data_IF_405183622808
#
_entry.id   IF_405183622808
#
_cell.length_a   1.000
_cell.length_b   1.000
_cell.length_c   1.000
_cell.angle_alpha   90.00
_cell.angle_beta   90.00
_cell.angle_gamma   90.00
#
_symmetry.space_group_name_H-M   'P 1'
#
loop_
_entity.id
_entity.type
_entity.pdbx_description
1 polymer ?
#
# COMPACT_ATOMS: atom_id res chain seq x y z
N UNK A 1 15.52 -17.73 -15.04
CA UNK A 1 15.77 -17.02 -13.82
C UNK A 1 16.78 -17.88 -12.65
N UNK A 2 16.61 -18.99 -12.45
CA UNK A 2 17.45 -19.08 -11.40
C UNK A 2 19.15 -19.26 -11.07
N UNK A 3 19.10 -19.81 -12.86
CA UNK A 3 20.64 -20.00 -12.81
C UNK A 3 21.36 -18.22 -12.68
N UNK A 4 20.92 -17.68 -12.90
CA UNK A 4 21.29 -15.95 -12.50
C UNK A 4 22.07 -15.99 -11.12
N UNK A 5 21.58 -16.89 -9.84
CA UNK A 5 21.68 -16.72 -8.76
C UNK A 5 23.08 -17.86 -8.55
N UNK A 6 23.54 -18.05 -9.58
CA UNK A 6 25.08 -18.97 -9.85
C UNK A 6 26.34 -18.16 -9.90
N UNK A 7 26.05 -17.48 -11.00
CA UNK A 7 26.89 -16.43 -11.53
C UNK A 7 27.54 -15.58 -10.57
N UNK A 8 28.96 -15.37 -10.24
CA UNK A 8 29.65 -14.04 -9.87
C UNK A 8 29.46 -13.13 -9.71
N UNK A 9 28.14 -12.43 -10.29
CA UNK A 9 27.87 -11.05 -10.95
C UNK A 9 27.89 -9.94 -9.15
N UNK A 10 28.38 -8.98 -9.69
CA UNK A 10 29.02 -7.69 -8.99
C UNK A 10 26.90 -7.20 -8.70
N UNK A 11 26.09 -7.06 -8.88
CA UNK A 11 24.67 -6.93 -8.83
C UNK A 11 24.14 -8.25 -7.89
N UNK A 12 24.24 -8.00 -6.53
CA UNK A 12 24.49 -8.47 -5.56
C UNK A 12 22.41 -8.19 -5.18
N UNK A 13 22.17 -7.42 -5.53
CA UNK A 13 20.72 -6.44 -5.06
C UNK A 13 20.02 -7.38 -6.12
N UNK A 14 20.15 -7.39 -7.55
CA UNK A 14 18.91 -8.41 -8.39
C UNK A 14 18.94 -9.87 -7.99
N UNK A 15 20.00 -10.59 -7.83
CA UNK A 15 20.22 -11.78 -6.98
C UNK A 15 19.06 -11.56 -6.09
N UNK A 16 19.06 -10.53 -4.89
CA UNK A 16 18.18 -10.59 -3.95
C UNK A 16 16.82 -10.20 -4.29
N UNK A 17 16.86 -9.85 -5.09
CA UNK A 17 15.40 -9.33 -5.59
C UNK A 17 15.17 -10.31 -6.25
N UNK A 18 15.55 -11.13 -7.15
CA UNK A 18 14.86 -12.73 -7.64
C UNK A 18 15.00 -13.48 -6.60
N UNK A 19 15.55 -13.60 -6.01
CA UNK A 19 15.42 -14.72 -4.72
C UNK A 19 14.12 -14.22 -4.05
N UNK A 20 14.29 -13.44 -3.48
CA UNK A 20 12.36 -12.81 -2.93
C UNK A 20 11.32 -12.97 -3.43
N UNK A 21 11.19 -12.31 -5.36
CA UNK A 21 10.33 -12.23 -6.07
C UNK A 21 10.03 -13.57 -6.15
N UNK A 22 11.01 -15.32 -6.35
CA UNK A 22 10.71 -16.49 -6.37
C UNK A 22 10.02 -16.69 -5.35
N UNK A 23 10.36 -16.45 -3.77
CA UNK A 23 10.28 -16.88 -2.70
C UNK A 23 8.64 -16.38 -2.44
N UNK A 24 8.35 -14.98 -2.66
CA UNK A 24 6.60 -14.56 -2.84
C UNK A 24 6.16 -15.66 -3.65
N UNK A 25 6.23 -15.95 -4.86
CA UNK A 25 5.67 -16.45 -5.84
C UNK A 25 5.12 -18.04 -5.48
N UNK A 26 6.42 -18.79 -5.07
CA UNK A 26 5.92 -20.27 -4.16
C UNK A 26 5.40 -19.82 -2.58
N UNK A 27 4.79 -19.29 -2.05
CA UNK A 27 4.19 -19.03 -1.19
C UNK A 27 3.13 -18.72 -1.49
N UNK A 28 2.43 -18.48 -2.55
CA UNK A 28 1.26 -18.01 -3.36
C UNK A 28 0.70 -19.52 -3.91
N UNK A 29 1.53 -20.06 -4.81
CA UNK A 29 1.15 -20.98 -6.01
C UNK A 29 1.60 -22.48 -5.66
N UNK A 30 1.44 -23.43 -4.57
CA UNK A 30 1.89 -24.89 -4.54
C UNK A 30 2.30 -25.60 -5.98
N UNK A 31 1.86 -25.48 -7.00
CA UNK A 31 2.46 -25.46 -8.30
C UNK A 31 4.11 -24.71 -8.40
N UNK A 32 4.38 -23.91 -7.94
CA UNK A 32 5.43 -23.44 -8.09
C UNK A 32 6.28 -23.64 -7.07
N UNK A 33 6.11 -23.56 -6.22
CA UNK A 33 6.51 -23.89 -4.25
C UNK A 33 7.34 -25.67 -4.90
N UNK A 34 6.49 -26.78 -5.99
CA UNK A 34 6.91 -27.96 -6.02
C UNK A 34 8.16 -28.00 -6.86
N UNK A 35 7.79 -26.76 -8.07
CA UNK A 35 8.60 -26.24 -9.17
C UNK A 35 10.27 -26.24 -8.68
N UNK A 36 9.96 -25.02 -8.01
CA UNK A 36 11.49 -24.72 -7.43
C UNK A 36 11.89 -25.87 -6.20
N UNK A 37 11.42 -26.57 -5.77
CA UNK A 37 11.68 -26.98 -4.72
C UNK A 37 12.53 -28.23 -5.55
N UNK A 38 11.76 -29.03 -6.60
CA UNK A 38 12.42 -29.67 -7.41
C UNK A 38 13.72 -29.23 -7.92
N UNK A 39 13.84 -27.93 -8.79
CA UNK A 39 14.61 -26.95 -9.49
C UNK A 39 16.29 -27.01 -7.87
N UNK A 40 15.89 -26.70 -7.13
CA UNK A 40 16.81 -26.30 -6.02
C UNK A 40 17.27 -28.11 -5.50
N UNK A 41 16.34 -29.34 -5.19
CA UNK A 41 16.98 -30.28 -5.28
C UNK A 41 17.94 -31.11 -6.13
N UNK A 42 17.49 -30.41 -7.60
CA UNK A 42 18.38 -31.20 -8.87
C UNK A 42 19.61 -30.54 -8.67
N UNK A 43 19.48 -29.64 -8.56
CA UNK A 43 20.67 -28.38 -8.77
C UNK A 43 21.64 -28.10 -7.56
N UNK A 44 22.76 -28.69 -7.04
CA UNK A 44 23.58 -28.66 -5.83
C UNK A 44 24.64 -27.37 -5.70
N UNK A 45 24.87 -27.11 -6.91
CA UNK A 45 25.33 -25.47 -7.00
C UNK A 45 24.17 -24.32 -6.27
N UNK A 46 23.10 -24.82 -6.17
CA UNK A 46 21.62 -23.44 -6.25
C UNK A 46 21.34 -23.91 -4.49
N UNK A 47 21.76 -24.84 -4.51
CA UNK A 47 20.77 -26.04 -3.23
C UNK A 47 22.11 -25.81 -2.03
N UNK A 48 22.81 -24.58 -1.74
CA UNK A 48 24.21 -24.19 -0.71
C UNK A 48 23.47 -22.52 0.01
N UNK A 49 24.29 -22.95 1.28
CA UNK A 49 23.89 -21.74 1.73
C UNK A 49 24.76 -20.52 1.15
N UNK A 50 25.44 -20.14 0.34
CA UNK A 50 26.06 -19.41 -0.67
C UNK A 50 25.15 -18.81 -1.35
N UNK A 51 23.97 -19.66 -2.19
CA UNK A 51 23.23 -19.15 -3.27
C UNK A 51 21.90 -18.97 -2.51
N UNK A 52 21.21 -19.35 -1.49
CA UNK A 52 20.12 -19.09 -0.36
C UNK A 52 20.12 -18.22 0.36
N UNK A 53 21.20 -17.35 0.27
CA UNK A 53 20.92 -16.56 1.54
C UNK A 53 21.92 -15.03 0.48
N UNK A 54 21.33 -14.64 -0.22
CA UNK A 54 22.17 -13.20 -0.99
C UNK A 54 22.26 -12.34 0.01
N UNK A 55 23.51 -11.37 -0.30
CA UNK A 55 23.57 -10.42 1.08
C UNK A 55 22.94 -9.05 0.76
N UNK A 56 21.98 -8.80 -0.20
CA UNK A 56 21.77 -7.99 -0.85
C UNK A 56 20.33 -7.47 0.50
N UNK A 57 19.56 -6.15 -0.03
CA UNK A 57 18.81 -5.41 0.77
C UNK A 57 17.35 -5.53 0.26
N UNK A 58 17.33 -5.59 -1.03
CA UNK A 58 16.03 -5.48 -1.85
C UNK A 58 15.19 -6.92 -1.25
N UNK A 59 13.66 -5.94 -1.47
CA UNK A 59 12.60 -7.04 -0.79
C UNK A 59 11.83 -7.34 -1.55
N UNK A 60 10.69 -8.34 -1.68
CA UNK A 60 9.78 -8.56 -2.73
C UNK A 60 8.83 -9.48 -1.06
N UNK A 61 7.70 -8.78 -1.38
CA UNK A 61 6.79 -9.17 -0.13
C UNK A 61 5.32 -9.37 -0.61
N UNK A 62 4.97 -10.35 -0.03
CA UNK A 62 3.06 -10.18 -0.49
C UNK A 62 2.89 -10.32 1.18
N UNK A 63 1.43 -9.77 1.43
CA UNK A 63 1.19 -9.42 2.73
C UNK A 63 -0.69 -9.71 2.83
N UNK A 64 -1.31 -10.58 3.25
CA UNK A 64 -3.34 -10.43 3.45
C UNK A 64 -3.35 -8.95 4.66
N UNK A 65 -3.76 -8.13 4.24
CA UNK A 65 -4.15 -7.33 5.12
C UNK A 65 -5.67 -7.25 5.46
N UNK A 66 -6.62 -8.00 4.76
CA UNK A 66 -8.28 -8.40 4.48
C UNK A 66 -8.79 -9.77 4.22
N UNK A 67 -8.85 -10.23 4.91
CA UNK A 67 -9.49 -11.68 4.86
C UNK A 67 -10.87 -11.75 5.00
N UNK A 68 -11.97 -11.32 4.01
CA UNK A 68 -12.88 -11.48 4.62
C UNK A 68 -14.33 -12.29 3.19
N UNK A 69 -15.37 -13.05 3.62
CA UNK A 69 -15.95 -14.04 3.24
C UNK A 69 -16.24 -13.30 1.40
N UNK A 70 -16.77 -12.08 1.50
CA UNK A 70 -16.63 -11.48 0.26
C UNK A 70 -15.75 -10.85 -0.71
N UNK A 71 -14.33 -10.36 0.15
CA UNK A 71 -13.18 -9.77 -0.67
C UNK A 71 -11.51 -10.15 -0.15
N UNK A 72 -10.67 -10.89 -0.60
CA UNK A 72 -9.48 -10.28 -0.02
C UNK A 72 -8.54 -9.52 -0.26
N UNK A 73 -7.60 -8.89 0.33
CA UNK A 73 -7.12 -7.63 0.30
C UNK A 73 -5.38 -7.84 0.58
N UNK A 74 -4.81 -7.90 -0.46
CA UNK A 74 -3.57 -8.36 -0.23
C UNK A 74 -2.21 -6.65 -0.12
N UNK A 75 -1.23 -6.68 0.51
CA UNK A 75 -0.50 -6.02 -0.03
C UNK A 75 0.81 -6.53 -0.85
N UNK A 76 0.95 -6.03 -1.85
CA UNK A 76 2.44 -6.38 -2.67
C UNK A 76 3.24 -5.56 -2.95
N UNK A 77 4.59 -5.71 -1.89
CA UNK A 77 5.79 -4.60 -2.32
C UNK A 77 6.62 -5.13 -2.84
N UNK A 78 7.62 -4.14 -3.38
CA UNK A 78 8.66 -4.76 -4.14
C UNK A 78 9.53 -3.67 -4.04
N UNK A 79 10.68 -3.25 -3.32
CA UNK A 79 11.93 -2.42 -3.41
C UNK A 79 12.93 -2.98 -4.17
N UNK A 80 13.82 -2.27 -4.89
CA UNK A 80 15.11 -2.62 -5.20
C UNK A 80 15.62 -1.41 -4.67
N UNK A 81 17.13 -2.32 -3.74
CA UNK A 81 18.19 -0.93 -3.12
C UNK A 81 18.98 -1.66 -3.86
N UNK A 82 19.84 0.06 -3.56
CA UNK A 82 21.43 0.26 -4.31
C UNK A 82 22.15 1.15 -3.41
N UNK A 83 23.03 0.24 -2.76
CA UNK A 83 24.23 0.88 -2.15
C UNK A 83 23.37 1.33 -0.49
N UNK A 84 22.41 0.33 0.35
CA UNK A 84 21.81 0.83 1.19
C UNK A 84 20.75 1.78 1.15
N UNK A 85 20.03 2.09 -0.30
CA UNK A 85 19.02 3.13 -0.82
C UNK A 85 17.76 2.90 -1.45
N UNK A 86 16.80 2.71 -1.28
CA UNK A 86 15.71 2.30 -2.21
C UNK A 86 16.03 3.32 -3.57
N UNK A 87 16.42 2.01 -4.38
CA UNK A 87 16.44 3.22 -6.03
C UNK A 87 15.40 2.93 -6.44
N UNK A 88 14.30 2.08 -6.23
CA UNK A 88 12.82 1.85 -6.53
C UNK A 88 12.13 0.90 -6.03
N UNK A 89 11.06 1.39 -5.36
CA UNK A 89 10.21 1.03 -4.36
C UNK A 89 9.16 0.93 -4.92
N UNK A 90 7.84 -0.18 -5.09
CA UNK A 90 6.18 -0.29 -5.28
C UNK A 90 5.78 -0.57 -4.06
N UNK A 91 4.46 -0.34 -4.23
CA UNK A 91 3.33 -1.20 -2.86
C UNK A 91 2.29 -0.91 -3.87
N UNK A 92 1.69 -2.05 -3.75
CA UNK A 92 0.37 -2.60 -4.43
C UNK A 92 -0.84 -2.57 -3.81
N UNK A 93 -2.14 -2.36 -3.18
CA UNK A 93 -2.99 -2.75 -3.17
C UNK A 93 -3.69 -3.53 -3.68
N UNK A 94 -3.74 -4.93 -3.91
CA UNK A 94 -4.61 -5.39 -4.64
C UNK A 94 -5.75 -6.11 -3.73
N UNK A 95 -7.02 -6.45 -4.23
CA UNK A 95 -8.44 -7.15 -4.04
C UNK A 95 -8.45 -8.31 -4.80
N UNK A 96 -8.69 -9.40 -4.12
CA UNK A 96 -8.63 -10.62 -4.94
C UNK A 96 -9.99 -11.32 -4.57
N UNK A 97 -10.94 -11.88 -5.33
CA UNK A 97 -11.48 -12.88 -4.78
C UNK A 97 -11.86 -13.62 -6.20
N UNK A 98 -11.99 -15.08 -5.94
CA UNK A 98 -12.59 -16.47 -6.83
C UNK A 98 -12.19 -16.01 -7.86
N UNK A 99 -10.72 -15.72 -8.56
CA UNK A 99 -9.70 -15.47 -9.43
C UNK A 99 -9.63 -14.06 -10.42
N UNK A 100 -10.92 -13.17 -9.88
CA UNK A 100 -10.33 -11.65 -10.17
C UNK A 100 -10.15 -11.40 -9.42
N UNK A 101 -8.38 -10.40 -9.74
CA UNK A 101 -7.65 -9.27 -8.88
C UNK A 101 -7.62 -8.17 -9.60
N UNK A 102 -7.71 -7.52 -8.71
CA UNK A 102 -7.84 -5.89 -8.78
C UNK A 102 -6.85 -5.06 -8.45
N UNK A 103 -6.21 -3.95 -9.05
CA UNK A 103 -5.28 -3.49 -8.18
C UNK A 103 -6.25 -1.75 -8.32
N UNK A 104 -6.49 -1.79 -6.97
CA UNK A 104 -7.14 -0.19 -6.33
C UNK A 104 -6.14 0.92 -6.94
N UNK A 105 -4.67 0.46 -5.90
CA UNK A 105 -3.87 1.87 -6.03
C UNK A 105 -2.48 0.96 -5.97
N UNK A 106 -1.56 1.89 -6.45
CA UNK A 106 -0.05 1.70 -6.69
C UNK A 106 0.51 2.80 -6.40
N UNK A 107 1.81 2.63 -5.40
CA UNK A 107 2.70 3.56 -5.34
C UNK A 107 3.84 3.03 -5.50
N UNK A 108 4.59 3.65 -6.19
CA UNK A 108 6.06 3.84 -6.42
C UNK A 108 6.81 4.75 -6.10
N UNK A 109 7.69 5.40 -5.60
CA UNK A 109 8.65 5.61 -5.14
C UNK A 109 10.48 5.29 -6.13
N UNK A 110 11.27 6.63 -6.58
CA UNK A 110 12.28 5.90 -6.94
C UNK A 110 13.34 7.56 -6.63
N UNK A 111 14.20 6.90 -6.85
CA UNK A 111 15.43 7.49 -6.32
C UNK A 111 16.76 7.65 -7.47
N UNK A 112 17.52 8.11 -7.30
CA UNK A 112 18.99 8.09 -7.99
C UNK A 112 20.07 9.41 -7.93
N UNK A 113 20.86 8.45 -7.65
CA UNK A 113 22.11 9.92 -7.46
C UNK A 113 22.29 10.04 -5.47
N UNK A 114 21.57 9.10 -4.66
CA UNK A 114 21.26 9.73 -2.94
C UNK A 114 22.57 9.24 -2.33
N UNK A 115 23.48 8.34 -3.12
CA UNK A 115 24.62 7.95 -2.69
C UNK A 115 25.65 8.17 -2.41
N UNK A 116 25.97 9.47 -2.62
CA UNK A 116 27.29 10.20 -2.13
C UNK A 116 26.85 10.74 -1.01
N UNK A 117 25.45 11.19 -0.66
CA UNK A 117 25.38 11.45 0.89
C UNK A 117 25.03 10.31 2.09
N UNK A 118 25.36 8.82 1.86
CA UNK A 118 25.06 7.88 2.83
C UNK A 118 26.18 6.97 2.62
N UNK A 119 27.09 7.13 1.63
CA UNK A 119 27.89 6.49 1.91
C UNK A 119 29.19 7.31 1.69
N UNK A 120 29.92 7.12 2.78
CA UNK A 120 31.46 7.69 2.90
C UNK A 120 32.79 6.94 2.21
N UNK A 121 32.28 5.48 1.55
CA UNK A 121 33.14 4.87 0.26
C UNK A 121 33.16 4.98 -0.76
N UNK A 122 34.24 5.66 -1.28
CA UNK A 122 34.14 5.83 -2.71
C UNK A 122 34.37 4.30 -3.33
N UNK A 123 33.22 3.75 -3.76
CA UNK A 123 33.07 2.76 -4.39
C UNK A 123 33.97 3.36 -5.90
N UNK A 124 35.03 2.29 -6.41
CA UNK A 124 35.93 3.41 -7.82
C UNK A 124 34.84 2.56 -9.14
N UNK A 125 33.66 2.33 -9.02
CA UNK A 125 32.79 1.87 -9.97
C UNK A 125 32.48 3.53 -10.59
N UNK A 126 32.61 3.75 -11.70
CA UNK A 126 32.71 4.88 -13.22
C UNK A 126 31.57 5.10 -13.58
N UNK A 127 30.80 4.66 -12.92
CA UNK A 127 29.16 5.18 -13.16
C UNK A 127 29.11 6.76 -13.42
N UNK A 128 29.09 7.38 -14.37
CA UNK A 128 28.54 9.15 -14.45
C UNK A 128 27.56 9.13 -13.29
N UNK A 129 27.94 10.06 -12.28
CA UNK A 129 27.56 10.38 -11.57
C UNK A 129 25.67 11.16 -11.64
N UNK A 130 25.56 10.39 -11.45
CA UNK A 130 23.88 10.62 -11.51
C UNK A 130 23.02 11.61 -10.85
N UNK A 131 22.97 12.54 -11.32
CA UNK A 131 21.98 13.31 -10.28
C UNK A 131 21.08 13.41 -9.15
N UNK A 132 21.24 13.68 -8.12
CA UNK A 132 20.67 13.50 -7.39
C UNK A 132 18.75 13.60 -7.32
N UNK A 133 18.38 12.39 -7.34
CA UNK A 133 16.71 13.27 -8.09
C UNK A 133 15.78 11.94 -7.20
N UNK A 134 14.66 12.41 -6.69
CA UNK A 134 13.71 11.84 -6.00
C UNK A 134 12.57 11.79 -6.24
N UNK A 135 11.33 10.75 -6.36
CA UNK A 135 9.90 11.13 -6.90
C UNK A 135 9.18 10.01 -6.41
N UNK A 136 7.92 10.64 -6.94
CA UNK A 136 6.52 9.19 -6.50
C UNK A 136 6.13 8.99 -7.64
N UNK A 137 5.45 7.61 -8.02
CA UNK A 137 4.64 7.28 -9.35
C UNK A 137 3.63 7.05 -8.61
N UNK A 138 2.24 7.04 -8.94
CA UNK A 138 1.02 6.39 -8.65
C UNK A 138 0.06 6.19 -9.68
N UNK A 139 -0.31 4.68 -9.53
CA UNK A 139 -1.52 4.88 -10.53
C UNK A 139 -2.64 4.41 -9.13
N UNK A 140 -3.76 4.67 -9.86
CA UNK A 140 -5.12 4.39 -9.09
C UNK A 140 -6.66 4.40 -10.14
N UNK A 141 -6.73 2.97 -9.83
CA UNK A 141 -7.55 2.59 -10.61
C UNK A 141 -7.46 2.11 -11.95
N UNK A 142 -6.30 1.54 -12.01
CA UNK A 142 -5.47 1.03 -13.41
C UNK A 142 -4.63 2.51 -14.33
N UNK A 143 -5.25 3.72 -13.45
CA UNK A 143 -4.46 5.02 -14.44
C UNK A 143 -3.24 5.37 -13.64
N UNK A 144 -2.59 5.38 -14.38
CA UNK A 144 -1.02 5.71 -14.65
C UNK A 144 -1.06 7.28 -14.30
N UNK A 145 -1.25 7.94 -13.34
CA UNK A 145 -0.78 9.57 -12.97
C UNK A 145 0.95 10.05 -13.22
N UNK A 146 0.69 11.50 -13.66
CA UNK A 146 2.27 11.79 -14.06
C UNK A 146 2.95 11.49 -12.74
N UNK A 147 4.25 11.18 -12.81
CA UNK A 147 5.12 11.07 -12.12
C UNK A 147 5.46 12.19 -10.95
N UNK A 148 5.33 12.26 -9.60
CA UNK A 148 6.14 13.71 -9.19
C UNK A 148 7.61 13.90 -8.50
N UNK A 149 8.17 14.78 -9.57
CA UNK A 149 9.64 14.75 -8.67
C UNK A 149 9.51 15.39 -7.58
N UNK A 150 10.28 15.15 -6.51
CA UNK A 150 10.38 15.82 -4.92
C UNK A 150 11.62 16.92 -5.71
N UNK A 151 12.67 16.25 -5.99
CA UNK A 151 13.53 17.64 -6.05
C UNK A 151 14.56 16.93 -7.56
N UNK A 152 15.67 17.59 -7.93
CA UNK A 152 16.00 17.48 -9.43
C UNK A 152 17.59 18.34 -9.33
N UNK A 153 18.14 17.39 -8.72
CA UNK A 153 19.65 17.69 -8.26
C UNK A 153 19.75 18.23 -6.98
N UNK A 154 21.25 17.93 -6.81
CA UNK A 154 21.60 18.62 -5.06
C UNK A 154 21.30 19.87 -4.42
N UNK A 155 21.39 20.91 -5.19
CA UNK A 155 21.41 22.12 -4.73
C UNK A 155 19.60 22.25 -4.32
N UNK A 156 18.96 21.70 -4.98
CA UNK A 156 16.90 21.69 -4.65
C UNK A 156 16.97 20.79 -3.57
N UNK A 157 17.60 19.44 -3.44
CA UNK A 157 17.69 18.28 -2.01
C UNK A 157 17.93 19.07 -0.98
N UNK A 158 19.05 19.88 -1.34
CA UNK A 158 19.84 20.89 -0.15
C UNK A 158 19.14 22.01 0.65
N UNK A 159 18.34 22.53 -0.50
CA UNK A 159 16.91 23.79 -0.31
C UNK A 159 16.10 23.13 0.89
N UNK A 160 15.68 22.24 0.12
CA UNK A 160 14.80 21.16 1.15
C UNK A 160 15.02 20.78 2.59
N UNK A 161 15.92 20.58 2.55
CA UNK A 161 16.57 20.01 3.56
C UNK A 161 17.21 20.95 4.63
N UNK A 162 17.78 22.47 4.24
CA UNK A 162 18.04 23.78 4.93
C UNK A 162 16.68 24.35 5.07
N UNK A 163 15.53 24.47 4.84
CA UNK A 163 14.13 25.22 4.91
C UNK A 163 13.31 23.92 6.02
N UNK A 164 13.86 22.87 6.04
CA UNK A 164 13.07 21.83 6.88
C UNK A 164 11.86 21.51 5.92
N UNK A 165 11.82 21.16 4.90
CA UNK A 165 10.57 21.09 4.00
C UNK A 165 10.23 19.57 4.11
N UNK A 166 8.66 19.76 4.46
CA UNK A 166 8.19 18.31 5.30
C UNK A 166 8.35 18.01 6.41
N UNK A 167 9.22 18.65 7.32
CA UNK A 167 9.58 18.46 8.62
C UNK A 167 7.67 18.28 9.15
N UNK A 168 6.97 18.85 8.76
CA UNK A 168 5.36 18.88 8.94
C UNK A 168 5.00 18.24 8.26
N UNK A 169 3.63 17.30 8.93
CA UNK A 169 2.62 16.22 7.77
C UNK A 169 2.42 17.13 6.55
N UNK A 170 3.10 16.35 5.51
CA UNK A 170 2.47 17.28 4.16
C UNK A 170 1.78 16.63 3.39
N UNK A 171 0.74 17.17 2.88
CA UNK A 171 -0.61 16.23 1.93
C UNK A 171 0.68 16.36 0.75
N UNK A 172 0.64 14.73 -0.17
CA UNK A 172 1.32 14.78 -1.37
C UNK A 172 0.13 14.18 -2.20
N UNK A 173 -0.72 13.68 -2.12
CA UNK A 173 -2.27 13.45 -3.26
C UNK A 173 -3.39 12.98 -2.38
N UNK A 174 -4.15 13.76 -2.72
CA UNK A 174 -5.70 13.68 -2.42
C UNK A 174 -6.66 13.28 -3.46
N UNK A 175 -7.59 12.16 -3.27
CA UNK A 175 -8.35 12.30 -4.18
C UNK A 175 -9.95 11.25 -3.78
N UNK A 176 -10.52 12.23 -4.69
CA UNK A 176 -12.29 11.42 -3.73
C UNK A 176 -12.28 10.66 -5.48
N UNK A 177 -12.29 9.31 -5.50
CA UNK A 177 -13.07 8.44 -6.53
C UNK A 177 -14.57 8.35 -6.06
N UNK A 178 -15.44 7.80 -7.43
CA UNK A 178 -16.79 7.01 -7.56
C UNK A 178 -16.44 5.80 -7.95
N UNK A 179 -16.18 4.81 -6.76
CA UNK A 179 -16.23 3.54 -7.32
C UNK A 179 -17.41 2.93 -8.38
N UNK A 180 -18.49 2.84 -7.58
CA UNK A 180 -19.42 2.77 -8.04
C UNK A 180 -20.92 3.79 -8.39
N UNK A 181 -21.34 3.90 -8.93
CA UNK A 181 -22.67 4.70 -9.30
C UNK A 181 -23.82 3.49 -10.00
N UNK A 182 -24.57 2.58 -9.31
CA UNK A 182 -25.65 2.16 -10.36
C UNK A 182 -27.15 2.90 -9.78
N UNK A 183 -27.27 3.30 -10.75
CA UNK A 183 -28.98 3.74 -11.03
C UNK A 183 -30.27 2.76 -11.68
N UNK A 184 -31.49 1.76 -11.26
CA UNK A 184 -31.95 0.59 -11.73
C UNK A 184 -33.32 1.23 -11.19
N UNK A 185 -34.06 0.99 -12.21
CA UNK A 185 -35.67 0.85 -12.24
C UNK A 185 -36.37 0.22 -12.68
N UNK A 186 -36.87 -0.83 -11.53
CA UNK A 186 -37.34 -2.17 -11.33
C UNK A 186 -38.55 -2.20 -11.33
N UNK A 187 -39.33 -2.54 -12.43
CA UNK A 187 -40.65 -2.81 -12.69
C UNK A 187 -41.27 -4.02 -12.00
N UNK A 188 -41.96 -3.96 -10.70
CA UNK A 188 -42.39 -4.48 -9.99
C UNK A 188 -43.88 -5.63 -11.01
N UNK A 189 -43.98 -6.92 -10.32
CA UNK A 189 -45.30 -7.59 -11.21
C UNK A 189 -46.12 -7.06 -11.00
N UNK A 190 -46.74 -5.51 -9.71
CA UNK A 190 -47.67 -5.09 -9.25
C UNK A 190 -48.30 -3.75 -9.89
N UNK A 191 -46.85 -3.92 -11.13
CA UNK A 191 -47.14 -2.66 -12.00
C UNK A 191 -46.25 -1.59 -11.27
N UNK A 192 -46.01 -1.47 -9.81
CA UNK A 192 -45.54 -0.19 -9.61
C UNK A 192 -43.31 -0.05 -9.63
N UNK A 193 -42.79 0.78 -9.81
CA UNK A 193 -41.41 1.14 -10.47
C UNK A 193 -41.13 1.15 -8.67
N UNK A 194 -39.88 0.58 -8.73
CA UNK A 194 -38.97 1.04 -7.51
C UNK A 194 -37.69 1.20 -8.14
N UNK A 195 -37.31 2.29 -7.28
CA UNK A 195 -36.03 2.48 -7.77
C UNK A 195 -35.07 1.99 -6.92
N UNK A 196 -33.63 1.39 -7.32
CA UNK A 196 -32.49 1.10 -6.55
C UNK A 196 -31.57 1.85 -7.13
N UNK A 197 -31.29 2.85 -6.46
CA UNK A 197 -29.76 4.05 -6.08
C UNK A 197 -28.72 3.47 -5.17
N UNK A 198 -27.52 3.34 -5.84
CA UNK A 198 -26.21 2.40 -4.73
C UNK A 198 -24.96 3.03 -5.74
N UNK A 199 -24.54 4.18 -4.46
CA UNK A 199 -23.19 4.87 -4.64
C UNK A 199 -22.39 4.45 -3.84
N UNK A 200 -21.00 4.13 -4.47
CA UNK A 200 -19.38 4.08 -3.58
C UNK A 200 -18.56 4.87 -3.73
N UNK A 201 -18.10 5.58 -2.93
CA UNK A 201 -17.35 6.65 -3.17
C UNK A 201 -15.73 6.17 -2.29
N UNK A 202 -14.51 6.66 -2.96
CA UNK A 202 -13.42 5.97 -2.33
C UNK A 202 -12.83 7.31 -1.96
N UNK A 203 -12.37 7.84 -0.97
CA UNK A 203 -11.33 8.88 -0.10
C UNK A 203 -9.95 8.43 0.15
N UNK A 204 -8.93 9.18 -0.93
CA UNK A 204 -7.18 8.72 -0.37
C UNK A 204 -6.88 9.93 -0.03
N UNK A 205 -5.58 9.84 0.80
CA UNK A 205 -5.20 11.18 1.08
C UNK A 205 -3.79 10.38 1.75
N UNK A 206 -2.98 10.97 1.14
CA UNK A 206 -1.56 10.23 1.19
C UNK A 206 -0.81 11.52 2.09
N UNK A 207 -0.01 11.54 2.80
CA UNK A 207 0.58 12.54 3.32
C UNK A 207 2.14 12.03 4.24
N UNK A 208 2.83 13.06 3.95
CA UNK A 208 4.62 12.42 4.19
C UNK A 208 5.20 13.33 5.81
N UNK A 209 6.02 12.86 6.05
CA UNK A 209 6.94 13.87 6.91
C UNK A 209 7.84 13.44 7.50
N UNK A 210 9.26 13.98 6.86
CA UNK A 210 10.33 13.43 6.94
C UNK A 210 10.95 14.50 8.00
N UNK A 211 12.12 14.06 8.59
CA UNK A 211 13.05 14.85 9.72
C UNK A 211 14.43 14.05 9.40
N UNK A 212 15.35 14.62 9.05
CA UNK A 212 16.93 14.60 8.61
C UNK A 212 17.62 15.31 9.96
N UNK A 213 18.13 15.05 10.82
CA UNK A 213 19.18 15.71 11.72
C UNK A 213 20.92 14.86 10.75
N UNK A 214 21.51 15.86 10.59
CA UNK A 214 22.75 15.34 10.17
C UNK A 214 23.99 15.49 11.79
N UNK A 215 23.66 16.64 12.31
CA UNK A 215 24.40 16.56 13.62
C UNK A 215 23.98 15.24 14.45
N UNK A 216 23.18 14.50 14.63
CA UNK A 216 22.40 13.26 15.36
C UNK A 216 22.48 12.06 14.10
N UNK A 217 22.68 12.41 13.14
CA UNK A 217 23.16 11.18 12.26
C UNK A 217 22.20 10.37 12.14
N UNK A 218 20.76 10.75 12.37
CA UNK A 218 19.58 9.66 12.51
C UNK A 218 18.36 10.80 11.16
N UNK A 219 17.65 10.00 10.85
CA UNK A 219 16.38 10.25 9.80
C UNK A 219 15.53 9.72 9.64
N UNK A 220 14.09 10.23 10.01
CA UNK A 220 12.81 9.80 10.86
C UNK A 220 12.40 9.78 9.31
N UNK A 221 10.92 9.11 9.35
CA UNK A 221 9.86 9.56 8.31
C UNK A 221 9.04 8.87 8.53
N UNK A 222 7.75 9.41 8.50
CA UNK A 222 6.30 8.89 8.07
C UNK A 222 5.27 9.19 7.06
N UNK A 223 4.99 8.20 6.74
CA UNK A 223 4.23 7.96 5.21
C UNK A 223 3.27 7.34 5.73
N UNK A 224 2.37 8.44 5.87
CA UNK A 224 0.47 8.30 6.31
C UNK A 224 -0.42 8.19 5.26
N UNK A 225 -1.10 6.95 4.94
CA UNK A 225 -1.69 6.83 3.47
C UNK A 225 -3.18 6.41 4.73
N UNK A 226 -4.44 7.25 4.49
CA UNK A 226 -5.86 7.29 4.83
C UNK A 226 -6.71 6.76 3.32
N UNK A 227 -7.35 5.82 3.43
CA UNK A 227 -8.27 5.93 2.72
C UNK A 227 -9.69 5.48 3.35
N UNK A 228 -10.86 5.96 2.97
CA UNK A 228 -12.03 5.93 3.36
C UNK A 228 -13.17 5.67 2.57
N UNK A 229 -13.83 4.53 2.95
CA UNK A 229 -14.85 3.55 1.96
C UNK A 229 -16.20 4.13 2.32
N UNK A 230 -16.87 4.83 1.42
CA UNK A 230 -18.44 4.81 1.84
C UNK A 230 -19.38 4.06 0.83
N UNK A 231 -19.96 3.69 1.16
CA UNK A 231 -21.15 3.26 0.05
C UNK A 231 -22.54 3.19 0.82
N UNK A 232 -23.37 4.31 -0.19
CA UNK A 232 -24.71 4.36 0.13
C UNK A 232 -25.58 3.78 -0.90
N UNK A 233 -26.87 3.11 -0.36
CA UNK A 233 -27.80 2.92 -1.30
C UNK A 233 -29.14 2.97 -0.77
N UNK A 234 -30.40 3.10 -1.76
CA UNK A 234 -31.30 3.06 -1.62
C UNK A 234 -32.17 2.67 -2.56
N UNK A 235 -33.02 1.80 -1.71
CA UNK A 235 -34.74 1.56 -2.48
C UNK A 235 -35.60 1.91 -1.99
N UNK A 236 -36.47 3.08 -3.20
CA UNK A 236 -37.46 3.48 -2.96
C UNK A 236 -38.86 3.18 -3.90
N UNK A 237 -39.92 2.76 -3.11
CA UNK A 237 -40.99 2.42 -3.85
C UNK A 237 -42.63 3.99 -3.91
N UNK A 238 -42.59 4.32 -4.87
CA UNK A 238 -43.76 5.79 -5.08
C UNK A 238 -44.76 4.73 -5.73
N UNK A 239 -45.85 4.80 -4.41
CA UNK A 239 -47.25 5.00 -4.68
C UNK A 239 -48.04 5.98 -4.44
N UNK A 240 -49.10 5.49 -4.68
CA UNK A 240 -50.26 6.40 -4.51
C UNK A 240 -50.68 6.53 -3.48
N UNK A 241 -50.81 5.34 -2.56
CA UNK A 241 -51.18 4.55 -1.23
C UNK A 241 -49.84 4.63 -0.37
N UNK A 242 -49.05 4.59 -0.49
CA UNK A 242 -47.72 4.11 0.43
C UNK A 242 -46.16 4.65 -0.44
N UNK A 243 -45.65 5.75 0.31
CA UNK A 243 -43.73 5.79 -0.11
C UNK A 243 -43.39 5.19 1.28
N UNK A 244 -42.97 4.44 0.29
CA UNK A 244 -41.91 3.36 1.03
C UNK A 244 -39.97 3.39 0.69
N UNK A 245 -39.02 3.76 1.46
CA UNK A 245 -37.91 4.28 1.29
C UNK A 245 -37.28 3.77 2.16
N UNK A 246 -35.93 2.55 1.75
CA UNK A 246 -35.15 2.22 2.72
C UNK A 246 -33.98 2.35 2.27
N UNK A 247 -32.86 2.87 3.15
CA UNK A 247 -31.61 3.75 2.60
C UNK A 247 -30.30 2.55 3.48
N UNK A 248 -29.47 2.30 3.43
CA UNK A 248 -28.13 1.76 3.93
C UNK A 248 -27.02 2.39 3.32
N UNK A 249 -25.83 3.00 4.33
CA UNK A 249 -25.17 3.47 4.61
C UNK A 249 -23.82 2.72 5.47
N UNK A 250 -22.71 2.35 4.81
CA UNK A 250 -21.60 1.21 5.18
C UNK A 250 -20.21 2.18 4.56
N UNK A 251 -19.87 2.89 6.00
CA UNK A 251 -18.40 3.69 6.03
C UNK A 251 -17.00 3.10 6.36
N UNK A 252 -16.03 3.19 5.92
CA UNK A 252 -14.45 2.69 6.81
C UNK A 252 -13.83 3.30 6.54
N UNK A 253 -12.94 4.21 7.35
CA UNK A 253 -11.67 4.65 7.38
C UNK A 253 -10.83 3.86 7.96
N UNK A 254 -9.55 3.71 6.54
CA UNK A 254 -8.79 2.48 7.29
C UNK A 254 -7.54 3.76 7.29
N UNK A 255 -6.69 3.48 8.20
CA UNK A 255 -4.94 4.29 7.81
C UNK A 255 -4.17 3.10 7.63
N UNK A 256 -2.75 3.63 7.06
CA UNK A 256 -1.33 3.02 7.01
C UNK A 256 -0.51 3.72 7.39
N UNK A 257 -0.17 3.61 8.28
CA UNK A 257 1.43 3.94 8.79
C UNK A 257 2.60 3.96 8.21
N UNK A 258 3.80 3.89 7.10
CA UNK A 258 5.14 3.36 7.29
C UNK A 258 5.91 4.35 7.92
N UNK A 259 6.13 4.00 9.48
CA UNK A 259 6.93 4.77 10.04
C UNK A 259 9.03 4.13 9.59
N UNK A 260 9.86 5.30 9.30
CA UNK A 260 11.02 4.62 8.95
C UNK A 260 12.26 5.31 9.66
N UNK A 261 12.76 4.47 10.08
CA UNK A 261 13.86 5.00 11.39
C UNK A 261 15.27 4.58 10.98
N UNK A 262 16.21 5.66 10.29
CA UNK A 262 17.89 5.91 10.24
C UNK A 262 18.70 5.85 10.94
N UNK A 263 18.95 5.50 11.35
CA UNK A 263 20.22 5.74 12.11
C UNK A 263 21.85 5.42 11.19
N UNK A 264 22.28 6.36 10.70
CA UNK A 264 23.82 6.50 10.29
C UNK A 264 25.17 7.29 10.84
N UNK A 265 24.93 7.00 12.19
CA UNK A 265 26.33 7.16 12.89
C UNK A 265 27.38 6.56 12.91
N UNK A 266 27.05 5.17 12.79
CA UNK A 266 28.47 4.01 12.66
C UNK A 266 28.17 3.01 11.62
N UNK A 267 26.92 2.22 11.61
CA UNK A 267 26.48 1.49 10.45
C UNK A 267 25.26 2.28 10.06
N UNK A 268 24.97 1.97 8.64
CA UNK A 268 23.38 2.12 8.29
C UNK A 268 22.39 1.27 8.99
N UNK A 269 21.77 1.75 9.99
CA UNK A 269 20.79 0.70 10.65
C UNK A 269 19.68 1.68 9.40
N UNK A 270 18.88 0.59 9.20
CA UNK A 270 17.59 1.23 8.57
C UNK A 270 15.78 -0.05 9.19
N UNK A 271 15.38 0.80 10.03
CA UNK A 271 14.14 -0.05 10.33
C UNK A 271 12.93 0.62 9.70
N UNK A 272 11.62 -0.45 8.72
CA UNK A 272 10.88 0.07 8.80
C UNK A 272 9.39 -0.62 9.25
N UNK A 273 8.38 -0.13 9.71
CA UNK A 273 7.29 -0.74 11.00
C UNK A 273 6.09 0.28 9.75
N UNK A 274 5.57 -0.66 9.25
CA UNK A 274 4.15 -0.69 8.60
C UNK A 274 3.16 -1.26 9.72
N UNK A 275 1.94 -0.23 10.43
CA UNK A 275 1.53 -0.31 11.46
C UNK A 275 -0.27 0.12 10.55
N UNK A 276 -1.26 -0.48 10.74
CA UNK A 276 -2.72 -0.08 10.62
C UNK A 276 -2.89 0.21 12.13
N UNK A 277 -3.51 1.42 12.61
CA UNK A 277 -4.36 1.78 13.58
C UNK A 277 -5.94 1.31 13.62
N UNK A 278 -6.58 1.24 14.78
CA UNK A 278 -7.99 0.57 15.14
C UNK A 278 -8.73 1.30 14.09
N UNK A 279 -9.59 0.94 12.80
CA UNK A 279 -10.34 1.30 12.67
C UNK A 279 -11.94 1.00 13.23
N UNK A 280 -12.96 1.86 12.56
CA UNK A 280 -14.37 1.20 12.80
C UNK A 280 -15.43 1.73 11.58
N UNK A 281 -15.53 0.19 11.47
CA UNK A 281 -16.77 -0.07 10.18
C UNK A 281 -18.02 0.36 10.64
N UNK A 282 -18.57 1.09 10.01
CA UNK A 282 -20.12 1.76 10.25
C UNK A 282 -21.21 1.19 9.81
N UNK A 283 -22.01 0.70 9.87
CA UNK A 283 -23.17 0.30 9.06
C UNK A 283 -24.84 0.59 9.79
N UNK A 284 -25.17 1.56 8.96
CA UNK A 284 -26.89 2.36 9.13
C UNK A 284 -27.51 1.69 8.46
N UNK A 285 -28.73 1.65 8.30
CA UNK A 285 -29.57 1.38 8.05
C UNK A 285 -31.21 2.22 8.29
N UNK A 286 -31.63 3.10 7.26
CA UNK A 286 -32.63 4.24 7.69
C UNK A 286 -33.99 3.25 6.81
N UNK A 287 -35.10 3.28 7.23
CA UNK A 287 -36.38 2.99 6.61
C UNK A 287 -37.37 3.91 6.72
N UNK A 288 -38.31 4.76 5.58
CA UNK A 288 -39.29 5.46 6.52
C UNK A 288 -40.18 4.95 5.30
N UNK A 289 -41.84 5.17 5.72
CA UNK A 289 -42.75 4.93 5.13
C UNK A 289 -43.79 6.31 5.79
N UNK A 290 -44.18 6.03 4.34
CA UNK A 290 -45.29 7.85 4.54
C UNK A 290 -46.61 7.30 3.85
N UNK A 291 -48.06 7.88 4.21
CA UNK A 291 -49.20 7.55 3.70
C UNK A 291 -48.98 9.29 2.80
N UNK A 292 -49.68 8.93 1.78
CA UNK A 292 -49.70 10.61 0.78
C UNK A 292 -50.79 10.86 1.72
N UNK A 293 -51.28 12.32 2.11
CA UNK A 293 -52.39 12.81 2.50
C UNK A 293 -52.70 12.39 4.00
N UNK A 294 -51.70 12.11 4.52
CA UNK A 294 -51.92 11.23 6.23
C UNK A 294 -50.93 11.75 6.56
N UNK A 295 -50.74 12.46 8.09
CA UNK A 295 -49.78 12.82 9.17
C UNK A 295 -48.98 11.57 9.56
N UNK A 296 -49.41 10.38 9.11
CA UNK A 296 -48.56 9.09 9.69
C UNK A 296 -47.15 8.87 8.87
N UNK A 297 -46.70 9.01 9.73
CA UNK A 297 -45.07 8.74 9.27
C UNK A 297 -43.91 7.93 10.22
N UNK A 298 -43.84 6.34 10.18
CA UNK A 298 -42.31 5.75 10.51
C UNK A 298 -41.27 5.95 10.01
N UNK A 299 -40.34 5.55 10.49
CA UNK A 299 -38.81 6.14 11.00
C UNK A 299 -38.64 5.00 11.57
N UNK A 300 -37.87 3.96 11.44
CA UNK A 300 -37.39 2.94 11.53
C UNK A 300 -35.39 3.28 11.45
N UNK A 301 -34.56 3.35 12.15
CA UNK A 301 -33.18 2.90 12.47
C UNK A 301 -32.39 2.00 13.22
N UNK A 302 -31.71 1.57 12.23
CA UNK A 302 -30.64 0.98 13.03
C UNK A 302 -29.42 1.42 12.79
N UNK A 303 -28.21 1.60 13.54
CA UNK A 303 -26.71 1.47 13.77
C UNK A 303 -26.23 0.78 14.67
N UNK A 304 -25.17 0.02 13.81
CA UNK A 304 -24.40 -0.94 14.15
C UNK A 304 -22.81 -0.35 14.12
N UNK A 305 -22.17 -0.65 14.56
CA UNK A 305 -20.03 -0.29 14.52
C UNK A 305 -19.74 -1.18 15.09
N UNK A 306 -18.48 -1.65 14.39
CA UNK A 306 -17.60 -3.23 13.91
C UNK A 306 -16.39 -1.96 14.14
N UNK A 307 -15.71 -2.66 15.33
CA UNK A 307 -14.05 -2.03 15.90
C UNK A 307 -13.34 -3.43 14.75
N UNK A 308 -12.55 -2.09 14.15
CA UNK A 308 -11.32 -3.31 13.36
C UNK A 308 -10.04 -3.22 14.12
N UNK A 309 -9.69 -4.25 14.91
CA UNK A 309 -8.14 -4.04 15.56
C UNK A 309 -7.44 -3.54 14.49
N UNK A 310 -6.73 -2.89 15.01
CA UNK A 310 -4.82 -2.78 14.50
C UNK A 310 -3.92 -3.52 14.89
N UNK A 311 -3.03 -3.43 13.77
CA UNK A 311 -2.36 -4.53 13.18
C UNK A 311 -0.91 -3.89 12.72
N UNK A 312 0.30 -4.78 13.34
CA UNK A 312 1.85 -4.00 12.72
C UNK A 312 1.96 -5.20 11.69
N UNK A 313 2.53 -5.13 10.49
CA UNK A 313 3.03 -6.08 9.87
C UNK A 313 4.51 -6.54 9.94
N UNK A 314 4.69 -7.51 10.04
CA UNK A 314 6.16 -7.79 9.81
C UNK A 314 6.84 -7.82 8.19
N UNK A 315 7.58 -7.26 8.09
CA UNK A 315 8.13 -7.09 6.62
C UNK A 315 9.01 -8.43 6.12
N UNK A 316 10.20 -8.13 7.04
CA UNK A 316 11.07 -9.96 6.99
C UNK A 316 11.94 -9.74 8.19
N UNK A 317 12.39 -10.69 8.43
CA UNK A 317 13.27 -11.11 9.21
C UNK A 317 14.79 -9.95 9.15
N UNK A 318 15.15 -9.85 8.45
CA UNK A 318 16.67 -8.19 8.21
C UNK A 318 15.99 -7.64 8.56
N UNK A 319 14.99 -6.93 8.43
CA UNK A 319 14.92 -5.70 8.80
C UNK A 319 13.77 -5.78 10.67
N UNK A 320 13.64 -7.17 10.80
CA UNK A 320 13.07 -6.65 12.64
C UNK A 320 14.39 -7.09 13.41
N UNK A 321 15.70 -7.46 12.40
CA UNK A 321 16.94 -7.38 13.19
C UNK A 321 17.64 -5.73 13.33
N UNK A 322 17.44 -5.26 12.27
CA UNK A 322 17.68 -3.80 11.86
C UNK A 322 17.16 -2.88 13.10
N UNK A 323 15.68 -3.45 13.19
CA UNK A 323 14.88 -2.35 14.18
C UNK A 323 15.11 -3.04 15.73
N UNK A 324 15.50 -4.27 15.77
CA UNK A 324 16.02 -5.05 17.51
C UNK A 324 17.01 -3.87 17.42
N UNK A 325 18.28 -3.89 16.45
CA UNK A 325 19.38 -2.95 16.98
C UNK A 325 19.07 -1.34 17.22
N UNK A 326 18.17 -0.86 16.59
CA UNK A 326 18.10 0.90 16.85
C UNK A 326 17.25 0.96 18.12
N UNK A 327 16.09 -0.08 18.47
CA UNK A 327 15.32 0.12 19.30
C UNK A 327 15.65 -1.07 20.88
N UNK A 328 16.86 -1.30 21.15
CA UNK A 328 17.84 -2.18 21.67
C UNK A 328 17.76 -1.25 23.27
#
# INVERSE_FOLDING_TARGET
>A
MMNFMIRNDSAYEVKQYTYQKIRMLADEDDKIKVRVQNILRKNPMLNNYHGLSPRGLSLALKRRFMANPFSNGSLVTVQEMKSGIVKRGTVDVILDKHGFSKELFSLGIFSGGLQSFISSEETEDTEEEEAATAGMELTVLETQIRPFVFFSGQGELMGHVWSGTASEMTPAFQALLMLQDHLEHLRLGSGFIAELNVKGATSLDLSGKIEISLWNRNAQSLVQKSAGVATTGSISVDTEFVKSQAEFSTSIETKLDLQTDIDFSSNVHLCMRLTQPDALFRHNIFKVEKIPGSQHKLRISKYKKYPVPGTTYSINRKNNEMCSAIFS
#
